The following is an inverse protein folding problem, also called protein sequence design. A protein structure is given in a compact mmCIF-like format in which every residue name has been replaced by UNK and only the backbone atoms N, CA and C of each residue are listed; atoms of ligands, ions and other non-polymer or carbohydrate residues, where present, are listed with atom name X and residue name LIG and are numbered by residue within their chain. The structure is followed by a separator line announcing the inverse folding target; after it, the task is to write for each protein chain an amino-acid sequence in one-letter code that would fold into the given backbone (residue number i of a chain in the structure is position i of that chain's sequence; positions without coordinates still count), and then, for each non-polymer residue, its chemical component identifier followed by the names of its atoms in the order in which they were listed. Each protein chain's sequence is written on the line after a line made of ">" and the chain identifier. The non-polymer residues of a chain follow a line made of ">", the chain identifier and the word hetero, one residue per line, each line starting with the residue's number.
data_IF_619058893834
#
_entry.id   IF_619058893834
#
_cell.length_a   1.000
_cell.length_b   1.000
_cell.length_c   1.000
_cell.angle_alpha   90.00
_cell.angle_beta   90.00
_cell.angle_gamma   90.00
#
_symmetry.space_group_name_H-M   'P 1'
#
loop_
_entity.id
_entity.type
_entity.pdbx_description
1 polymer ?
#
# COMPACT_ATOMS: atom_id res chain seq x y z
N UNK A 1 17.00 19.81 -10.85
CA UNK A 1 15.56 19.54 -11.46
C UNK A 1 14.99 19.95 -10.19
N UNK A 2 14.32 19.04 -9.53
CA UNK A 2 13.07 19.92 -8.51
C UNK A 2 13.77 20.75 -7.73
N UNK A 3 14.58 21.22 -7.32
CA UNK A 3 15.44 22.34 -6.75
C UNK A 3 15.08 23.77 -7.59
N UNK A 4 15.49 23.58 -8.80
CA UNK A 4 14.74 24.81 -9.83
C UNK A 4 13.67 25.01 -9.87
N UNK A 5 12.66 23.71 -10.01
CA UNK A 5 11.39 24.17 -9.90
C UNK A 5 10.63 24.87 -9.13
N UNK A 6 10.96 24.26 -7.76
CA UNK A 6 11.04 24.80 -6.72
C UNK A 6 11.54 26.21 -6.36
N UNK A 7 12.65 26.44 -6.27
CA UNK A 7 13.16 27.80 -6.50
C UNK A 7 12.06 29.03 -7.60
N UNK A 8 11.45 28.71 -8.61
CA UNK A 8 11.27 29.72 -9.80
C UNK A 8 9.27 29.02 -9.30
N UNK A 9 8.64 28.53 -8.14
CA UNK A 9 7.55 28.78 -8.25
C UNK A 9 6.46 28.17 -8.51
N UNK A 10 7.29 26.96 -9.56
CA UNK A 10 6.40 26.30 -10.25
C UNK A 10 6.00 24.50 -9.20
N UNK A 11 6.52 24.20 -8.12
CA UNK A 11 5.65 23.40 -7.76
C UNK A 11 4.73 23.62 -7.13
N UNK A 12 3.08 23.32 -7.38
CA UNK A 12 2.39 23.39 -6.96
C UNK A 12 1.98 22.23 -5.55
N UNK A 13 2.30 23.16 -4.11
CA UNK A 13 2.20 22.46 -2.82
C UNK A 13 0.61 21.37 -3.08
N UNK A 14 1.49 20.12 -3.05
CA UNK A 14 0.26 19.11 -2.95
C UNK A 14 -0.44 19.09 -1.14
N UNK A 15 -1.76 19.82 -1.30
CA UNK A 15 -2.75 19.49 -0.33
C UNK A 15 -2.68 18.35 0.30
N UNK A 16 -2.45 18.06 1.30
CA UNK A 16 -2.73 16.25 1.50
C UNK A 16 -4.35 15.97 1.12
N UNK A 17 -4.59 15.12 0.39
CA UNK A 17 -5.43 14.65 0.12
C UNK A 17 -6.35 13.95 1.67
N UNK A 18 -7.07 14.31 2.30
CA UNK A 18 -7.51 13.81 3.68
C UNK A 18 -8.66 13.40 2.90
N UNK A 19 -8.82 11.84 2.68
CA UNK A 19 -9.81 11.02 2.66
C UNK A 19 -9.94 10.37 3.85
N UNK A 20 -10.58 10.49 4.78
CA UNK A 20 -11.20 9.62 6.13
C UNK A 20 -11.17 8.48 5.82
N UNK A 21 -10.64 7.52 6.23
CA UNK A 21 -10.96 6.19 5.80
C UNK A 21 -12.22 5.49 6.42
N UNK A 22 -13.21 4.94 5.61
CA UNK A 22 -14.26 4.22 6.41
C UNK A 22 -14.45 3.29 7.35
N UNK A 23 -15.49 3.80 8.23
CA UNK A 23 -15.11 2.27 9.50
C UNK A 23 -14.48 1.07 8.57
N UNK A 24 -15.51 0.51 7.45
CA UNK A 24 -15.61 -1.09 6.62
C UNK A 24 -15.79 -0.75 5.45
N UNK A 25 -14.47 -1.57 4.61
CA UNK A 25 -14.96 -2.08 3.17
C UNK A 25 -16.59 -2.41 3.09
N UNK A 26 -16.63 -1.67 1.75
CA UNK A 26 -18.22 -2.13 1.50
C UNK A 26 -18.62 -3.56 0.67
N UNK A 27 -17.72 -4.26 0.08
CA UNK A 27 -17.79 -5.18 -0.04
C UNK A 27 -17.25 -6.67 0.82
N UNK A 28 -17.98 -7.37 1.23
CA UNK A 28 -17.85 -8.31 2.02
C UNK A 28 -18.04 -9.72 1.08
N UNK A 29 -16.79 -10.27 1.53
CA UNK A 29 -16.62 -11.56 0.79
C UNK A 29 -17.65 -12.68 1.58
N UNK A 30 -18.09 -13.72 0.87
CA UNK A 30 -18.92 -14.27 1.26
C UNK A 30 -18.37 -16.30 1.22
N UNK A 31 -17.55 -15.85 0.60
CA UNK A 31 -16.66 -17.67 0.29
C UNK A 31 -14.87 -17.40 0.15
N UNK A 32 -14.30 -18.66 0.46
CA UNK A 32 -12.87 -18.13 -0.53
C UNK A 32 -12.69 -17.83 -1.54
N UNK A 33 -11.62 -17.12 -1.98
CA UNK A 33 -11.60 -16.89 -3.63
C UNK A 33 -12.24 -15.83 -4.04
N UNK A 34 -12.81 -15.31 -3.57
CA UNK A 34 -13.62 -14.15 -3.80
C UNK A 34 -13.10 -12.78 -4.04
N UNK A 35 -12.20 -12.18 -3.63
CA UNK A 35 -11.08 -11.52 -3.21
C UNK A 35 -10.34 -11.22 -2.66
N UNK A 36 -9.03 -10.77 -3.36
CA UNK A 36 -7.63 -10.93 -3.06
C UNK A 36 -7.18 -9.85 -2.45
N UNK A 37 -6.29 -8.76 -1.65
CA UNK A 37 -5.51 -8.40 -1.42
C UNK A 37 -3.87 -8.55 -1.74
N UNK A 38 -3.58 -7.76 -2.66
CA UNK A 38 -2.03 -8.07 -2.52
C UNK A 38 -1.44 -6.98 -2.56
N UNK A 39 -0.66 -6.63 -1.27
CA UNK A 39 0.94 -5.46 -0.97
C UNK A 39 2.36 -6.11 -1.04
N UNK A 40 2.84 -5.00 -0.92
CA UNK A 40 4.07 -4.84 -1.36
C UNK A 40 5.14 -4.57 -0.20
N UNK A 41 6.02 -4.57 0.58
CA UNK A 41 6.70 -4.20 1.35
C UNK A 41 8.28 -4.68 1.69
N UNK A 42 9.14 -3.94 2.32
CA UNK A 42 10.22 -3.82 2.76
C UNK A 42 10.81 -4.80 3.66
N UNK A 43 11.56 -5.54 3.86
CA UNK A 43 11.50 -6.29 4.79
C UNK A 43 13.48 -6.14 5.42
N UNK A 44 14.00 -5.89 6.35
CA UNK A 44 15.16 -5.68 6.91
C UNK A 44 15.31 -7.06 6.92
N UNK A 45 16.08 -7.85 6.58
CA UNK A 45 17.25 -8.85 6.93
C UNK A 45 18.58 -8.59 8.13
N UNK A 46 18.18 -9.54 9.62
CA UNK A 46 19.55 -8.60 10.21
C UNK A 46 21.08 -9.05 9.34
N UNK A 47 21.94 -8.81 8.80
CA UNK A 47 23.13 -9.02 8.31
C UNK A 47 23.08 -9.45 6.50
N UNK A 48 21.84 -9.38 6.07
CA UNK A 48 21.65 -9.78 4.42
C UNK A 48 20.80 -8.68 4.46
N UNK A 49 20.52 -7.67 4.27
CA UNK A 49 20.03 -6.59 3.88
C UNK A 49 18.34 -6.82 3.57
N UNK A 50 18.33 -5.72 2.48
CA UNK A 50 16.73 -5.54 2.09
C UNK A 50 16.12 -5.99 1.14
N UNK A 51 14.96 -7.06 1.05
CA UNK A 51 14.34 -7.52 0.64
C UNK A 51 12.76 -7.11 0.56
N UNK A 52 11.94 -7.45 -0.96
CA UNK A 52 10.68 -7.20 -1.09
C UNK A 52 10.18 -8.69 -0.88
N UNK A 53 9.03 -8.15 0.46
CA UNK A 53 8.44 -9.23 -0.04
C UNK A 53 6.83 -8.65 -0.33
N UNK A 54 6.57 -9.71 -1.21
CA UNK A 54 4.95 -9.25 -2.09
C UNK A 54 3.86 -10.77 -1.38
N UNK A 55 3.01 -10.00 -0.73
CA UNK A 55 1.74 -11.10 -0.16
C UNK A 55 0.71 -11.25 -1.45
N UNK A 56 0.12 -11.84 -0.84
CA UNK A 56 -1.54 -12.26 -1.13
C UNK A 56 -2.53 -12.70 -0.13
N UNK A 57 -3.14 -11.98 0.55
CA UNK A 57 -4.55 -12.13 1.07
C UNK A 57 -5.75 -12.22 0.91
N UNK A 58 -5.99 -13.86 0.84
CA UNK A 58 -7.90 -13.82 0.71
C UNK A 58 -8.54 -13.30 1.84
N UNK A 59 -9.55 -12.41 1.09
CA UNK A 59 -10.01 -11.64 2.46
C UNK A 59 -11.10 -12.68 3.37
N UNK A 60 -12.02 -13.36 2.80
CA UNK A 60 -12.71 -14.35 3.50
C UNK A 60 -12.47 -15.50 4.49
N UNK A 61 -10.75 -16.13 4.24
CA UNK A 61 -10.50 -16.92 4.94
C UNK A 61 -9.05 -16.63 5.69
N UNK A 62 -8.87 -15.47 5.85
CA UNK A 62 -7.60 -15.00 6.00
C UNK A 62 -5.82 -15.61 5.70
N UNK A 63 -6.60 -16.24 4.51
CA UNK A 63 -5.21 -17.25 4.22
C UNK A 63 -4.37 -16.09 3.57
N UNK A 64 -3.11 -16.41 3.75
CA UNK A 64 -1.85 -15.70 3.34
C UNK A 64 -1.04 -16.47 2.41
N UNK A 65 -0.36 -15.78 1.31
CA UNK A 65 1.17 -16.52 0.61
C UNK A 65 1.86 -15.33 0.92
N UNK A 66 2.98 -15.47 0.67
CA UNK A 66 4.63 -14.51 0.55
C UNK A 66 5.52 -15.49 0.51
#
# INVERSE_FOLDING_TARGET
>A
MYRLLRQAGWINPKEPRQFTASSEYRVKTRRPNQMWQTDATYLLVNNWGWYYLISVLDDFSRRILA
#
